data_IF_359526577481
#
_entry.id   IF_359526577481
#
_cell.length_a   1.000
_cell.length_b   1.000
_cell.length_c   1.000
_cell.angle_alpha   90.00
_cell.angle_beta   90.00
_cell.angle_gamma   90.00
#
_symmetry.space_group_name_H-M   'P 1'
#
loop_
_entity.id
_entity.type
_entity.pdbx_description
1 polymer ?
#
# COMPACT_ATOMS: atom_id res chain seq x y z
N UNK A 1 10.56 -19.02 22.69
CA UNK A 1 10.22 -18.07 21.64
C UNK A 1 10.41 -16.67 21.86
N UNK A 2 11.55 -15.86 20.90
CA UNK A 2 11.54 -14.46 21.39
C UNK A 2 11.00 -13.91 20.02
N UNK A 3 9.92 -13.07 19.62
CA UNK A 3 9.75 -12.37 19.01
C UNK A 3 9.78 -10.66 18.61
N UNK A 4 10.39 -10.27 17.87
CA UNK A 4 10.53 -8.65 17.57
C UNK A 4 9.59 -8.36 16.53
N UNK A 5 8.53 -7.40 17.08
CA UNK A 5 8.16 -7.04 16.44
C UNK A 5 8.10 -5.54 15.94
N UNK A 6 8.54 -5.37 14.18
CA UNK A 6 8.89 -4.32 13.69
C UNK A 6 7.75 -3.49 12.81
N UNK A 7 7.61 -2.48 13.36
CA UNK A 7 6.63 -1.52 12.52
C UNK A 7 7.31 -0.47 11.09
N UNK A 8 6.51 -1.55 10.00
CA UNK A 8 6.53 -1.16 8.11
C UNK A 8 5.77 0.03 8.36
N UNK A 9 6.91 1.09 8.07
CA UNK A 9 5.99 2.90 8.16
C UNK A 9 5.01 2.55 6.39
N UNK A 10 5.76 2.44 5.77
CA UNK A 10 5.09 2.49 4.40
C UNK A 10 4.87 0.93 3.59
N UNK A 11 3.76 -0.45 3.76
CA UNK A 11 3.32 -1.21 3.34
C UNK A 11 3.65 -1.48 1.80
N UNK A 12 3.10 -0.19 1.27
CA UNK A 12 3.06 -0.10 -0.25
C UNK A 12 4.16 0.07 -0.86
N UNK A 13 5.89 0.59 -0.27
CA UNK A 13 6.90 0.09 -1.15
C UNK A 13 7.43 -0.81 -0.55
N UNK A 14 7.26 -2.18 0.07
CA UNK A 14 7.81 -2.92 0.54
C UNK A 14 7.08 -3.79 -0.54
N UNK A 15 8.49 -5.08 -1.18
CA UNK A 15 8.14 -5.66 -2.25
C UNK A 15 7.45 -6.77 -1.85
N UNK A 16 8.14 -7.42 -0.81
CA UNK A 16 7.23 -8.46 0.21
C UNK A 16 5.77 -8.39 0.11
N UNK A 17 5.39 -7.34 0.93
CA UNK A 17 4.12 -7.18 1.30
C UNK A 17 3.23 -6.90 0.04
N UNK A 18 3.72 -6.17 -0.91
CA UNK A 18 2.91 -5.73 -2.26
C UNK A 18 3.03 -7.47 -3.10
N UNK A 19 3.70 -8.49 -3.19
CA UNK A 19 3.88 -9.86 -3.43
C UNK A 19 2.76 -10.42 -2.69
N UNK A 20 2.60 -10.76 -1.74
CA UNK A 20 1.50 -10.95 -0.65
C UNK A 20 -0.27 -10.36 -1.25
N UNK A 21 0.03 -9.06 -1.17
CA UNK A 21 -1.39 -8.64 -1.08
C UNK A 21 -1.57 -9.09 -2.40
N UNK A 22 -0.70 -8.97 -4.03
CA UNK A 22 -1.35 -9.24 -5.29
C UNK A 22 -1.39 -11.00 -4.63
N UNK A 23 -0.91 -12.37 -3.98
CA UNK A 23 -1.23 -13.18 -4.20
C UNK A 23 -2.54 -13.86 -3.47
N UNK A 24 -2.82 -13.10 -2.43
CA UNK A 24 -3.87 -12.90 -1.48
C UNK A 24 -5.60 -12.48 -2.92
N UNK A 25 -5.38 -11.28 -3.88
CA UNK A 25 -6.18 -11.32 -4.39
C UNK A 25 -6.39 -12.08 -5.52
N UNK A 26 -5.36 -12.56 -6.27
CA UNK A 26 -5.50 -13.77 -6.97
C UNK A 26 -5.97 -15.17 -6.47
N UNK A 27 -5.61 -15.61 -5.31
CA UNK A 27 -6.61 -16.68 -4.37
C UNK A 27 -7.91 -16.22 -3.90
N UNK A 28 -8.01 -14.63 -4.47
CA UNK A 28 -9.30 -14.55 -4.10
C UNK A 28 -10.41 -14.54 -5.72
N UNK A 29 -9.63 -14.71 -6.32
CA UNK A 29 -10.10 -14.82 -8.13
C UNK A 29 -10.76 -13.54 -8.51
N UNK A 30 -9.41 -12.24 -8.18
CA UNK A 30 -9.65 -11.48 -8.90
C UNK A 30 -8.77 -11.75 -10.32
N UNK A 31 -9.19 -10.59 -11.51
CA UNK A 31 -8.52 -10.87 -12.41
C UNK A 31 -7.02 -10.46 -12.52
N UNK A 32 -6.03 -11.31 -12.74
CA UNK A 32 -4.29 -10.74 -12.28
C UNK A 32 -3.90 -9.42 -13.20
N UNK A 33 -4.38 -9.51 -14.17
CA UNK A 33 -4.38 -7.81 -14.44
C UNK A 33 -4.68 -6.83 -14.03
N UNK A 34 -5.88 -6.90 -13.23
CA UNK A 34 -6.43 -5.95 -12.18
C UNK A 34 -5.81 -5.74 -11.13
N UNK A 35 -5.10 -6.77 -10.39
CA UNK A 35 -4.33 -6.91 -9.24
C UNK A 35 -2.99 -6.75 -9.01
N UNK A 36 -2.40 -6.71 -10.54
CA UNK A 36 -1.00 -6.05 -10.88
C UNK A 36 -1.28 -4.69 -10.64
N UNK A 37 -2.68 -4.04 -11.88
CA UNK A 37 -2.50 -2.74 -12.00
C UNK A 37 -2.60 -2.19 -10.56
N UNK A 38 -3.44 -1.85 -10.21
CA UNK A 38 -3.73 -1.80 -9.19
C UNK A 38 -2.72 -1.56 -7.96
N UNK A 39 -1.94 -2.89 -7.31
CA UNK A 39 -0.75 -2.55 -6.74
C UNK A 39 0.37 -1.64 -7.07
N UNK A 40 0.42 -1.62 -8.84
CA UNK A 40 1.59 -0.73 -9.47
C UNK A 40 1.39 0.22 -8.84
N UNK A 41 -0.19 1.23 -9.29
CA UNK A 41 -0.62 2.74 -8.85
C UNK A 41 -0.45 2.41 -7.44
N UNK A 42 -0.59 1.90 -6.62
CA UNK A 42 -0.61 2.03 -5.27
C UNK A 42 0.81 2.44 -4.36
N UNK A 43 1.67 1.91 -5.24
CA UNK A 43 3.36 1.90 -5.33
C UNK A 43 4.02 3.14 -5.57
N UNK A 44 3.28 3.59 -6.74
CA UNK A 44 3.63 4.51 -7.28
C UNK A 44 3.24 5.92 -6.31
N UNK A 45 2.03 6.31 -5.96
CA UNK A 45 1.13 7.02 -5.14
C UNK A 45 1.87 7.19 -3.90
N UNK A 46 2.59 6.20 -3.17
CA UNK A 46 3.13 6.02 -2.26
C UNK A 46 4.67 6.07 -2.83
N UNK A 47 5.27 6.94 -3.83
CA UNK A 47 6.53 7.22 -3.90
C UNK A 47 7.31 6.69 -4.41
N UNK A 48 7.21 5.28 -4.95
CA UNK A 48 8.00 4.46 -5.69
C UNK A 48 8.79 5.56 -7.25
N UNK A 49 9.55 4.89 -7.49
CA UNK A 49 10.12 5.37 -8.76
C UNK A 49 9.80 4.79 -9.84
N UNK A 50 9.83 3.81 -9.79
CA UNK A 50 9.26 2.65 -10.20
C UNK A 50 8.59 1.07 -10.17
N UNK A 51 8.21 0.11 -10.82
CA UNK A 51 7.75 -0.88 -10.04
C UNK A 51 7.52 -1.87 -11.41
N UNK A 52 8.40 -3.09 -11.08
CA UNK A 52 7.64 -4.44 -12.02
C UNK A 52 6.92 -5.61 -11.28
N UNK A 53 6.20 -5.67 -11.68
CA UNK A 53 5.69 -6.83 -10.99
C UNK A 53 5.39 -8.22 -12.62
N UNK A 54 5.57 -9.62 -11.89
CA UNK A 54 5.39 -10.22 -13.04
C UNK A 54 4.92 -12.09 -12.21
N UNK A 55 3.80 -12.30 -13.08
CA UNK A 55 3.27 -13.30 -12.49
C UNK A 55 3.01 -14.36 -13.15
N UNK A 56 3.77 -15.78 -12.64
CA UNK A 56 3.80 -17.10 -13.47
C UNK A 56 3.04 -18.15 -12.97
N UNK A 57 2.38 -19.15 -14.19
CA UNK A 57 1.64 -20.07 -14.16
C UNK A 57 0.30 -20.44 -14.34
N UNK A 58 -0.68 -20.89 -13.96
CA UNK A 58 -1.98 -21.23 -15.05
C UNK A 58 -3.24 -19.53 -14.07
N UNK A 59 -2.47 -18.82 -15.12
CA UNK A 59 -3.22 -17.88 -15.04
C UNK A 59 -4.54 -17.92 -15.66
N UNK A 60 -5.76 -17.22 -14.62
CA UNK A 60 -7.33 -17.38 -15.04
C UNK A 60 -7.97 -18.47 -15.15
N UNK A 61 -6.41 -19.71 -14.38
CA UNK A 61 -7.20 -20.91 -14.63
C UNK A 61 -6.94 -21.45 -16.03
N UNK A 62 -5.75 -21.23 -17.01
CA UNK A 62 -6.29 -21.93 -18.61
C UNK A 62 -5.26 -23.14 -17.90
N UNK A 63 -4.97 -24.10 -18.68
CA UNK A 63 -4.26 -25.63 -18.88
C UNK A 63 -2.71 -25.31 -18.93
N UNK A 64 -2.74 -24.14 -19.84
CA UNK A 64 -0.96 -24.18 -19.85
C UNK A 64 -0.64 -22.82 -19.04
N UNK A 65 0.49 -22.78 -17.81
CA UNK A 65 1.19 -21.93 -17.86
C UNK A 65 1.57 -21.21 -18.64
N UNK A 66 1.75 -19.99 -18.44
CA UNK A 66 2.51 -18.58 -19.04
C UNK A 66 3.05 -17.59 -17.83
N UNK A 67 3.82 -17.08 -17.95
CA UNK A 67 4.15 -15.49 -17.46
C UNK A 67 4.01 -14.55 -18.07
N UNK A 68 3.57 -13.55 -17.26
CA UNK A 68 3.04 -12.14 -17.79
C UNK A 68 3.70 -11.06 -16.57
N UNK A 69 4.24 -10.18 -17.40
CA UNK A 69 4.80 -8.77 -16.30
C UNK A 69 4.49 -7.85 -17.25
N UNK A 70 4.11 -6.70 -15.75
CA UNK A 70 4.02 -5.25 -16.22
C UNK A 70 4.75 -4.60 -15.68
N UNK A 71 5.36 -3.30 -16.11
CA UNK A 71 6.53 -2.77 -15.49
C UNK A 71 6.09 -1.04 -15.52
N UNK A 72 6.04 -0.28 -14.58
CA UNK A 72 5.78 1.22 -14.69
C UNK A 72 6.84 1.72 -14.24
N UNK A 73 7.03 3.24 -14.68
CA UNK A 73 8.68 3.98 -14.39
C UNK A 73 10.08 3.50 -14.66
N UNK A 74 10.67 3.65 -13.92
CA UNK A 74 12.27 3.16 -14.26
C UNK A 74 12.88 1.88 -13.02
N UNK A 75 12.82 0.82 -13.77
CA UNK A 75 13.59 -0.09 -12.62
C UNK A 75 15.16 -0.48 -13.36
N UNK A 76 15.65 -0.07 -12.92
CA UNK A 76 17.30 -0.19 -13.54
C UNK A 76 18.16 -1.44 -12.71
N UNK A 77 17.98 -2.67 -13.25
CA UNK A 77 18.27 -4.05 -12.26
C UNK A 77 19.55 -4.35 -12.52
N UNK A 78 20.50 -3.41 -13.46
CA UNK A 78 21.72 -3.54 -13.73
C UNK A 78 22.61 -2.36 -13.23
N UNK A 79 21.64 -1.47 -12.45
CA UNK A 79 22.47 -0.34 -12.06
C UNK A 79 23.17 -0.80 -10.69
N UNK A 80 23.74 -0.99 -10.32
CA UNK A 80 24.43 -1.28 -8.68
C UNK A 80 24.21 -0.39 -7.59
N UNK A 81 24.04 1.11 -7.81
CA UNK A 81 23.67 1.89 -7.20
C UNK A 81 22.73 2.16 -6.71
N UNK A 82 21.34 1.26 -7.61
CA UNK A 82 19.87 1.81 -7.34
C UNK A 82 19.61 0.60 -6.37
N UNK A 83 18.73 1.18 -5.42
CA UNK A 83 18.28 0.41 -4.38
C UNK A 83 16.58 0.13 -4.92
N UNK A 84 16.94 -1.55 -4.96
CA UNK A 84 15.57 -2.20 -5.38
C UNK A 84 15.24 -3.70 -4.76
N UNK A 85 13.75 -3.16 -3.67
CA UNK A 85 13.34 -4.26 -3.72
C UNK A 85 13.22 -5.43 -4.21
N UNK A 86 13.20 -6.15 -3.80
CA UNK A 86 12.47 -7.61 -3.98
C UNK A 86 11.95 -8.64 -3.04
N UNK A 87 10.35 -8.71 -3.84
CA UNK A 87 10.09 -9.57 -3.29
C UNK A 87 8.79 -10.62 -3.80
N UNK A 88 8.80 -12.17 -3.14
CA UNK A 88 8.37 -13.23 -3.91
C UNK A 88 7.57 -13.93 -2.96
N UNK A 89 6.23 -14.23 -3.66
CA UNK A 89 4.89 -14.14 -2.57
C UNK A 89 4.22 -15.44 -3.54
N UNK A 90 3.75 -16.88 -3.66
CA UNK A 90 3.19 -18.11 -3.97
C UNK A 90 1.68 -17.89 -3.35
N UNK A 91 1.19 -17.34 -4.51
CA UNK A 91 -0.60 -17.46 -4.37
C UNK A 91 -1.35 -19.26 -4.82
N UNK A 92 -1.57 -19.64 -3.65
CA UNK A 92 -2.53 -21.02 -3.59
C UNK A 92 -3.77 -20.52 -4.36
N UNK A 93 -4.09 -21.22 -5.42
CA UNK A 93 -5.41 -21.25 -5.84
C UNK A 93 -5.58 -23.05 -6.49
N UNK A 94 -6.85 -22.72 -6.22
CA UNK A 94 -7.84 -23.97 -7.09
C UNK A 94 -7.20 -25.01 -8.33
N UNK A 95 -6.49 -24.27 -8.66
CA UNK A 95 -5.34 -24.74 -9.96
C UNK A 95 -4.60 -24.77 -10.06
N UNK A 96 -4.05 -24.49 -8.67
CA UNK A 96 -2.44 -24.90 -8.11
C UNK A 96 -1.63 -23.33 -7.94
N UNK A 97 -0.74 -23.37 -7.62
CA UNK A 97 0.33 -22.16 -7.52
C UNK A 97 0.68 -21.18 -8.45
N UNK A 98 0.22 -20.07 -8.10
CA UNK A 98 0.99 -18.67 -9.16
C UNK A 98 2.31 -17.92 -8.12
N UNK A 99 2.84 -17.94 -8.79
CA UNK A 99 4.03 -17.11 -8.36
C UNK A 99 3.89 -15.74 -8.58
N UNK A 100 4.76 -15.17 -7.63
CA UNK A 100 4.20 -13.49 -7.97
C UNK A 100 5.81 -13.18 -7.24
N UNK A 101 6.48 -12.13 -8.44
CA UNK A 101 7.59 -11.43 -8.01
C UNK A 101 7.31 -9.93 -8.51
N UNK A 102 7.84 -9.49 -7.34
CA UNK A 102 7.63 -7.72 -7.22
C UNK A 102 9.17 -7.02 -7.32
N UNK A 103 9.45 -5.68 -7.89
CA UNK A 103 10.81 -5.35 -8.22
C UNK A 103 10.09 -3.81 -8.01
N UNK A 104 10.44 -3.53 -6.83
CA UNK A 104 10.38 -1.51 -6.18
C UNK A 104 11.56 -0.85 -6.49
N UNK A 105 11.78 -0.18 -7.25
CA UNK A 105 12.70 1.13 -7.38
C UNK A 105 12.47 2.15 -6.81
N UNK A 106 13.04 2.11 -5.34
CA UNK A 106 13.02 3.31 -4.49
C UNK A 106 14.16 4.66 -4.47
N UNK A 107 15.39 4.42 -5.69
CA UNK A 107 15.53 5.34 -6.04
C UNK A 107 16.86 5.26 -5.67
N UNK A 108 18.27 5.90 -6.01
CA UNK A 108 19.62 5.52 -6.03
C UNK A 108 20.52 6.05 -4.82
N UNK A 109 20.85 4.79 -4.19
CA UNK A 109 21.70 5.35 -3.08
C UNK A 109 23.44 6.35 -3.47
N UNK A 110 23.23 7.03 -3.08
CA UNK A 110 24.58 7.90 -3.23
C UNK A 110 25.36 8.24 -1.66
N UNK A 111 26.30 7.80 -1.95
CA UNK A 111 27.40 7.74 -0.51
C UNK A 111 27.93 6.78 -0.09
N UNK A 112 28.62 6.87 0.67
CA UNK A 112 29.46 5.56 1.25
C UNK A 112 28.31 4.70 2.27
N UNK A 113 29.13 3.77 2.41
CA UNK A 113 28.62 2.99 3.61
C UNK A 113 28.76 3.63 5.03
N UNK A 114 29.64 4.56 5.51
CA UNK A 114 30.12 4.77 6.54
C UNK A 114 29.01 6.20 7.01
N UNK A 115 28.62 6.59 5.43
CA UNK A 115 27.93 7.85 5.52
C UNK A 115 26.21 7.44 6.08
N UNK A 116 25.78 6.58 5.30
CA UNK A 116 24.78 5.43 5.51
C UNK A 116 24.60 5.07 7.12
N UNK A 117 25.42 4.62 7.43
CA UNK A 117 25.14 3.79 8.97
C UNK A 117 25.35 5.38 10.07
N UNK A 118 25.79 6.45 9.64
CA UNK A 118 25.72 7.60 10.32
C UNK A 118 24.33 8.27 9.94
N UNK A 119 24.10 8.39 9.16
CA UNK A 119 22.72 8.70 9.04
C UNK A 119 21.69 7.77 9.49
N UNK A 120 21.58 6.45 9.46
CA UNK A 120 20.72 5.63 10.09
C UNK A 120 21.02 5.57 11.71
N UNK A 121 22.28 5.92 12.04
CA UNK A 121 22.08 6.28 13.54
C UNK A 121 22.14 7.36 14.40
N UNK A 122 21.57 8.38 13.27
CA UNK A 122 21.29 9.63 13.58
C UNK A 122 19.67 9.25 13.45
N UNK A 123 19.10 8.53 13.01
CA UNK A 123 17.82 8.71 12.55
C UNK A 123 17.17 7.73 13.96
N UNK A 124 17.96 6.46 14.07
CA UNK A 124 17.56 6.18 14.95
C UNK A 124 17.37 7.16 16.74
N UNK A 125 18.56 7.63 16.56
CA UNK A 125 18.78 8.76 17.48
C UNK A 125 17.89 10.11 17.81
N UNK A 126 16.98 10.03 16.59
CA UNK A 126 16.49 11.22 16.62
C UNK A 126 14.75 11.08 17.61
N UNK A 127 14.95 12.16 18.13
CA UNK A 127 13.59 11.84 19.38
C UNK A 127 12.58 11.76 18.71
N UNK A 128 11.19 10.82 18.69
CA UNK A 128 10.08 10.72 18.60
C UNK A 128 9.73 11.66 18.20
N UNK A 129 8.61 12.35 17.08
CA UNK A 129 7.98 13.80 17.57
C UNK A 129 7.21 13.39 18.50
N UNK A 130 6.90 14.33 19.75
CA UNK A 130 5.52 13.93 20.45
C UNK A 130 4.74 14.40 19.68
N UNK A 131 3.89 13.11 19.91
CA UNK A 131 2.30 13.32 19.39
C UNK A 131 1.96 14.88 20.23
N UNK A 132 1.29 15.63 19.55
CA UNK A 132 0.51 17.23 20.15
C UNK A 132 -0.32 16.35 21.01
N UNK A 133 -0.76 17.09 22.42
CA UNK A 133 -1.75 17.09 22.81
C UNK A 133 -3.39 16.75 21.98
N UNK A 134 -3.72 15.59 21.86
CA UNK A 134 -5.55 15.99 21.53
C UNK A 134 -5.86 16.90 22.24
N UNK A 135 -6.57 17.53 21.35
CA UNK A 135 -7.06 18.68 21.64
C UNK A 135 -8.45 18.24 22.32
N UNK A 136 -9.15 18.54 23.17
CA UNK A 136 -10.11 18.20 24.14
C UNK A 136 -11.77 18.25 23.20
N UNK A 137 -12.08 17.32 23.48
CA UNK A 137 -13.35 17.26 22.16
C UNK A 137 -14.35 17.77 22.89
N UNK A 138 -14.64 18.74 22.03
CA UNK A 138 -15.91 19.79 22.22
C UNK A 138 -17.11 19.12 22.71
N UNK A 139 -17.61 19.62 24.04
CA UNK A 139 -19.18 19.42 24.42
C UNK A 139 -19.64 19.78 22.70
N UNK A 140 -20.33 18.76 22.83
CA UNK A 140 -21.28 19.22 21.50
C UNK A 140 -22.71 20.07 22.66
N UNK A 141 -22.55 20.97 22.68
CA UNK A 141 -23.84 22.10 22.61
C UNK A 141 -25.66 21.59 22.44
N UNK A 142 -25.98 21.24 23.00
CA UNK A 142 -27.46 20.44 22.45
C UNK A 142 -28.37 21.64 22.37
N UNK A 143 -28.00 22.87 21.45
CA UNK A 143 -28.48 24.15 21.34
C UNK A 143 -28.69 23.97 19.90
N UNK A 144 -28.48 22.94 18.93
CA UNK A 144 -28.55 22.92 17.36
C UNK A 144 -29.76 22.08 17.05
N UNK A 145 -30.48 21.21 18.25
CA UNK A 145 -31.42 20.22 17.99
C UNK A 145 -32.99 20.71 17.84
N UNK A 146 -33.07 22.10 18.67
CA UNK A 146 -34.32 22.92 19.10
C UNK A 146 -34.58 23.46 17.79
N UNK A 147 -33.36 24.45 17.10
CA UNK A 147 -33.60 25.48 16.01
C UNK A 147 -34.10 24.44 14.95
N UNK A 148 -33.68 23.19 14.58
CA UNK A 148 -34.67 22.72 13.58
C UNK A 148 -35.85 21.76 13.42
N UNK A 149 -36.05 21.66 14.89
CA UNK A 149 -37.39 21.27 15.10
C UNK A 149 -38.17 22.51 14.93
N UNK A 150 -38.12 23.69 15.53
CA UNK A 150 -38.99 25.04 14.97
C UNK A 150 -39.39 25.07 13.53
N UNK A 151 -38.39 25.11 12.95
CA UNK A 151 -38.39 24.86 11.38
C UNK A 151 -38.99 24.39 10.29
N UNK A 152 -39.55 23.18 11.10
CA UNK A 152 -40.56 22.11 10.11
C UNK A 152 -42.04 22.19 10.51
N UNK A 153 -42.12 22.65 11.58
CA UNK A 153 -43.68 22.98 12.34
C UNK A 153 -44.61 23.95 11.47
N UNK A 154 -43.44 25.03 10.88
CA UNK A 154 -44.61 26.19 9.96
C UNK A 154 -44.17 25.58 8.41
N UNK A 155 -43.88 24.68 7.69
CA UNK A 155 -43.88 24.53 6.09
C UNK A 155 -45.32 23.19 6.06
N UNK A 156 -46.16 22.81 7.35
CA UNK A 156 -47.08 22.08 7.07
C UNK A 156 -48.45 22.71 6.97
N UNK A 157 -48.51 24.15 7.38
CA UNK A 157 -49.65 24.66 7.90
C UNK A 157 -50.17 25.45 5.99
N UNK A 158 -49.71 25.49 5.60
CA UNK A 158 -50.32 26.33 4.35
C UNK A 158 -50.46 25.53 3.06
N UNK A 159 -51.38 24.58 2.88
CA UNK A 159 -51.83 23.67 1.85
C UNK A 159 -53.32 23.19 2.33
N UNK A 160 -54.16 24.40 2.47
CA UNK A 160 -55.52 24.00 2.21
C UNK A 160 -56.65 25.01 1.55
N UNK A 161 -56.83 25.54 0.53
CA UNK A 161 -57.92 25.83 0.15
C UNK A 161 -57.73 26.18 -1.81
#
# INVERSE_FOLDING_TARGET
VQLNILEVKNPEIDAQLVAQGIAEQLAARVSFRRAMRKSMQSALKAGAKGIRVQCGGRLGGAEMSRSEFYREGRVPLHTLRADIDYGFHEAHTTFGRLGVKVWIYKGEVIGSRSEREAAALAAARAPKPRRAPRAPRGEVTTTTVEARAAEQSETNNGGAN
#
